data_IF_914945467418
#
_entry.id   IF_914945467418
#
_cell.length_a   1.000
_cell.length_b   1.000
_cell.length_c   1.000
_cell.angle_alpha   90.00
_cell.angle_beta   90.00
_cell.angle_gamma   90.00
#
_symmetry.space_group_name_H-M   'P 1'
#
loop_
_entity.id
_entity.type
_entity.pdbx_description
1 polymer ?
#
# COMPACT_ATOMS: atom_id res chain seq x y z
N UNK A 1 26.88 30.96 -62.99
CA UNK A 1 27.31 30.08 -63.40
C UNK A 1 26.43 29.56 -62.34
N UNK A 2 25.59 28.32 -62.51
CA UNK A 2 24.68 27.49 -61.19
C UNK A 2 25.13 26.54 -60.56
N UNK A 3 25.13 26.75 -59.22
CA UNK A 3 24.95 25.60 -58.05
C UNK A 3 24.46 25.79 -57.21
N UNK A 4 23.56 25.25 -56.08
CA UNK A 4 22.66 24.57 -55.90
C UNK A 4 23.27 23.26 -55.11
N UNK A 5 22.96 23.47 -54.08
CA UNK A 5 22.67 22.46 -52.60
C UNK A 5 22.59 23.50 -51.37
N UNK A 6 21.36 23.24 -50.59
CA UNK A 6 20.52 21.78 -50.48
C UNK A 6 20.37 21.38 -48.81
N UNK A 7 19.69 22.08 -48.56
CA UNK A 7 18.50 21.20 -47.51
C UNK A 7 19.20 20.86 -46.20
N UNK A 8 19.40 20.90 -45.16
CA UNK A 8 18.34 20.31 -43.69
C UNK A 8 18.73 20.72 -42.36
N UNK A 9 17.83 21.58 -41.81
CA UNK A 9 17.29 21.96 -40.70
C UNK A 9 16.45 21.24 -39.82
N UNK A 10 17.43 19.80 -38.88
CA UNK A 10 16.27 19.18 -38.27
C UNK A 10 15.23 19.61 -37.30
N UNK A 11 13.82 19.72 -37.34
CA UNK A 11 12.70 19.71 -36.49
C UNK A 11 12.93 18.62 -35.32
N UNK A 12 13.84 19.14 -34.30
CA UNK A 12 13.54 18.43 -33.02
C UNK A 12 12.08 18.25 -32.28
N UNK A 13 10.99 17.74 -32.88
CA UNK A 13 9.97 17.26 -32.37
C UNK A 13 10.47 16.01 -30.83
N UNK A 14 10.94 17.33 -29.51
CA UNK A 14 10.65 16.61 -28.58
C UNK A 14 9.48 16.07 -28.30
N UNK A 15 9.19 14.94 -28.24
CA UNK A 15 7.91 14.17 -27.97
C UNK A 15 7.71 14.41 -25.90
N UNK A 16 7.47 15.24 -25.81
CA UNK A 16 7.08 16.02 -24.04
C UNK A 16 6.53 15.11 -23.84
N UNK A 17 6.86 13.48 -23.23
CA UNK A 17 6.02 12.88 -22.36
C UNK A 17 5.40 13.19 -21.24
N UNK A 18 4.15 13.89 -21.34
CA UNK A 18 3.90 13.94 -20.38
C UNK A 18 3.23 13.41 -19.37
N UNK A 19 4.08 13.24 -18.16
CA UNK A 19 3.67 12.55 -17.03
C UNK A 19 2.26 11.81 -16.63
N UNK A 20 2.06 11.17 -17.44
CA UNK A 20 0.34 10.21 -17.38
C UNK A 20 0.43 10.24 -15.40
N UNK A 21 -0.76 10.94 -15.14
CA UNK A 21 -1.02 11.65 -13.48
C UNK A 21 -1.50 10.39 -13.28
N UNK A 22 -1.12 9.28 -12.78
CA UNK A 22 -1.36 7.97 -12.16
C UNK A 22 -2.38 8.10 -11.21
N UNK A 23 -3.59 7.39 -11.48
CA UNK A 23 -4.77 7.52 -10.81
C UNK A 23 -4.57 7.20 -9.46
N UNK A 24 -4.81 7.13 -8.41
CA UNK A 24 -4.73 6.92 -7.18
C UNK A 24 -5.41 5.51 -6.96
N UNK A 25 -4.61 4.94 -6.56
CA UNK A 25 -4.63 2.75 -6.93
C UNK A 25 -5.51 2.64 -5.45
N UNK A 26 -6.45 2.50 -5.51
CA UNK A 26 -7.63 2.17 -4.63
C UNK A 26 -7.75 0.61 -4.06
N UNK A 27 -6.74 -0.58 -5.30
CA UNK A 27 -6.38 -1.89 -4.71
C UNK A 27 -4.66 -1.56 -4.97
N UNK A 28 -4.58 -2.51 -4.03
CA UNK A 28 -2.69 -2.47 -4.32
C UNK A 28 -2.55 -4.14 -3.92
N UNK A 29 -2.22 -5.22 -4.44
CA UNK A 29 -1.60 -6.14 -4.43
C UNK A 29 -0.29 -6.43 -3.25
N UNK A 30 -0.39 -7.38 -2.35
CA UNK A 30 1.09 -6.99 -2.02
C UNK A 30 1.81 -8.10 -2.27
N UNK A 31 2.94 -7.67 -2.27
CA UNK A 31 4.35 -8.19 -2.58
C UNK A 31 5.49 -7.76 -1.57
N UNK A 32 6.60 -8.95 -1.04
CA UNK A 32 7.49 -8.66 0.01
C UNK A 32 8.67 -7.62 -1.47
N UNK A 33 8.08 -6.52 -1.70
CA UNK A 33 9.23 -5.85 -2.83
C UNK A 33 9.28 -4.53 -2.30
N UNK A 34 10.01 -3.18 -2.62
CA UNK A 34 9.99 -1.96 -2.57
C UNK A 34 9.51 -1.29 -3.62
N UNK A 35 8.72 -2.02 -4.58
CA UNK A 35 7.88 -1.39 -5.30
C UNK A 35 6.24 -1.25 -4.83
N UNK A 36 6.09 -2.39 -3.74
CA UNK A 36 4.67 -2.60 -3.14
C UNK A 36 4.83 -0.74 -2.60
N UNK A 37 5.62 -1.31 -1.29
CA UNK A 37 5.67 0.24 -0.63
C UNK A 37 6.13 1.70 -1.49
N UNK A 38 6.51 1.79 -2.90
CA UNK A 38 6.31 2.85 -3.62
C UNK A 38 4.78 3.48 -4.32
N UNK A 39 4.37 1.92 -4.10
CA UNK A 39 2.73 2.34 -4.87
C UNK A 39 1.65 2.39 -3.56
N UNK A 40 2.17 1.99 -2.16
CA UNK A 40 1.23 2.52 -0.86
C UNK A 40 1.73 4.12 -0.58
N UNK A 41 3.09 4.46 -0.85
CA UNK A 41 3.41 5.69 0.00
C UNK A 41 2.84 6.86 -0.99
N UNK A 42 2.65 6.50 -2.76
CA UNK A 42 1.83 7.12 -3.53
C UNK A 42 0.37 7.25 -3.78
N UNK A 43 -0.13 5.89 -3.49
CA UNK A 43 -1.55 6.20 -3.16
C UNK A 43 -1.74 7.01 -1.95
N UNK A 44 -1.16 7.40 -0.74
CA UNK A 44 -1.23 7.72 0.26
C UNK A 44 -1.22 9.20 0.01
N UNK A 45 -0.10 9.80 -0.30
CA UNK A 45 0.63 10.83 -0.85
C UNK A 45 -0.76 11.55 -1.89
N UNK A 46 -1.21 10.84 -2.89
CA UNK A 46 -2.34 11.75 -3.68
C UNK A 46 -3.41 11.54 -2.68
N UNK A 47 -3.48 11.06 -1.60
CA UNK A 47 -5.35 11.16 -0.44
C UNK A 47 -5.63 10.32 -0.92
N UNK A 48 -5.48 8.92 -1.29
CA UNK A 48 -6.95 8.28 -1.90
C UNK A 48 -7.74 7.98 -1.04
N UNK A 49 -8.93 8.20 -0.82
CA UNK A 49 -9.77 7.99 0.64
C UNK A 49 -9.87 6.44 0.80
N UNK A 50 -9.84 5.67 0.33
CA UNK A 50 -10.07 3.71 0.81
C UNK A 50 -8.83 3.50 -0.07
N UNK A 51 -8.22 2.42 0.33
CA UNK A 51 -7.08 1.69 -0.22
C UNK A 51 -6.86 0.57 0.53
N UNK A 52 -7.77 -0.31 -0.74
CA UNK A 52 -7.84 -2.26 -0.55
C UNK A 52 -5.94 -2.95 -0.72
N UNK A 53 -5.68 -3.49 0.37
CA UNK A 53 -3.95 -3.86 -0.22
C UNK A 53 -4.55 -5.72 0.23
N UNK A 54 -4.64 -6.40 -1.09
CA UNK A 54 -5.05 -8.08 -0.70
C UNK A 54 -4.02 -8.74 -0.92
N UNK A 55 -4.05 -10.07 -0.39
CA UNK A 55 -3.21 -10.45 0.32
C UNK A 55 -2.89 -12.11 -0.38
N UNK A 56 -2.35 -12.03 -1.45
CA UNK A 56 -2.47 -13.67 -2.41
C UNK A 56 -2.11 -15.06 -1.46
N UNK A 57 -1.29 -14.83 -0.39
CA UNK A 57 -0.90 -16.00 0.60
C UNK A 57 -1.12 -15.40 1.85
N UNK A 58 -2.42 -15.68 2.37
CA UNK A 58 -2.47 -15.32 4.29
C UNK A 58 -1.39 -15.67 4.66
N UNK A 59 -0.92 -14.77 5.94
CA UNK A 59 0.20 -14.85 6.83
C UNK A 59 -0.73 -14.95 8.34
N UNK A 60 -0.15 -15.73 9.19
CA UNK A 60 -0.92 -15.16 10.58
C UNK A 60 -0.81 -13.87 11.26
N UNK A 61 -1.65 -13.91 12.39
CA UNK A 61 -1.88 -12.23 12.73
C UNK A 61 -0.70 -12.03 13.69
N UNK A 62 -0.02 -13.38 14.10
CA UNK A 62 1.07 -13.62 14.93
C UNK A 62 2.57 -12.91 14.28
N UNK A 63 2.32 -13.46 12.81
CA UNK A 63 3.72 -13.58 12.11
C UNK A 63 3.53 -12.59 10.84
N UNK A 64 3.13 -11.27 10.99
CA UNK A 64 2.93 -10.24 10.00
C UNK A 64 4.53 -10.02 9.08
N UNK A 65 4.27 -9.62 7.29
CA UNK A 65 5.70 -9.74 7.04
C UNK A 65 6.20 -7.76 7.13
N UNK A 66 7.39 -8.23 8.04
CA UNK A 66 8.04 -6.94 8.62
C UNK A 66 7.67 -5.91 7.20
N UNK A 67 7.34 -5.72 6.06
CA UNK A 67 7.11 -4.59 5.58
C UNK A 67 6.21 -4.31 5.70
N UNK A 68 4.49 -5.12 5.93
CA UNK A 68 3.15 -4.70 5.92
C UNK A 68 3.82 -4.66 7.62
N UNK A 69 4.06 -4.75 8.40
CA UNK A 69 4.26 -4.84 10.35
C UNK A 69 4.57 -2.73 10.24
N UNK A 70 6.02 -2.92 9.48
CA UNK A 70 6.13 -1.31 9.26
C UNK A 70 5.50 -0.53 9.25
N UNK A 71 4.58 -0.54 7.73
CA UNK A 71 3.24 0.19 7.53
C UNK A 71 2.42 0.05 8.54
N UNK A 72 2.15 -0.54 9.11
CA UNK A 72 0.83 -1.28 10.23
C UNK A 72 1.07 -0.62 11.17
N UNK A 73 2.21 -0.35 12.15
CA UNK A 73 3.01 0.26 12.91
C UNK A 73 3.11 1.90 12.70
N UNK A 74 3.34 2.49 11.60
CA UNK A 74 3.59 3.93 11.38
C UNK A 74 2.03 4.59 11.40
N UNK A 75 1.05 3.25 11.06
CA UNK A 75 -0.37 4.37 10.93
C UNK A 75 -0.77 4.58 12.54
N UNK A 76 -0.11 2.85 12.91
CA UNK A 76 -0.93 2.94 14.65
C UNK A 76 -0.07 3.80 15.50
N UNK A 77 1.33 4.22 15.89
CA UNK A 77 1.96 5.60 16.20
C UNK A 77 1.75 6.56 15.73
N UNK A 78 1.22 6.69 14.73
CA UNK A 78 0.66 8.27 14.53
C UNK A 78 -0.90 8.13 14.22
N UNK A 79 -1.45 7.55 15.50
CA UNK A 79 -3.11 7.79 16.13
C UNK A 79 -3.68 6.77 15.36
N UNK A 80 -3.92 6.26 14.10
CA UNK A 80 -4.52 5.26 13.39
C UNK A 80 -4.95 3.94 14.35
N UNK A 81 -6.49 3.82 13.98
CA UNK A 81 -6.54 2.13 14.66
C UNK A 81 -6.45 1.09 13.44
N UNK A 82 -6.03 0.07 14.39
CA UNK A 82 -5.77 -1.06 13.42
C UNK A 82 -7.34 -1.73 14.44
N UNK A 83 -8.00 -2.53 13.33
CA UNK A 83 -9.62 -3.40 13.17
C UNK A 83 -9.31 -4.37 12.91
N UNK A 84 -8.92 -5.78 13.95
CA UNK A 84 -8.92 -6.72 13.10
C UNK A 84 -10.77 -7.08 12.82
N UNK A 85 -11.40 -7.96 11.87
CA UNK A 85 -12.58 -8.19 11.25
C UNK A 85 -12.63 -9.59 10.65
N UNK A 86 -13.12 -9.99 11.18
CA UNK A 86 -13.66 -11.74 10.65
C UNK A 86 -14.07 -11.40 8.88
N UNK A 87 -13.32 -12.29 8.27
CA UNK A 87 -14.11 -12.59 7.18
C UNK A 87 -15.72 -13.08 7.35
N UNK A 88 -16.43 -13.13 6.19
CA UNK A 88 -18.08 -13.68 5.72
C UNK A 88 -18.13 -14.72 5.99
N UNK A 89 -18.73 -15.49 7.34
CA UNK A 89 -19.12 -16.23 7.37
C UNK A 89 -18.12 -17.22 9.06
N UNK A 90 -17.46 -16.31 9.13
CA UNK A 90 -16.30 -16.44 10.30
C UNK A 90 -16.83 -15.67 11.96
N UNK A 91 -16.89 -16.37 13.33
CA UNK A 91 -17.08 -15.83 14.09
C UNK A 91 -16.53 -14.77 14.66
N UNK A 92 -17.02 -13.36 14.89
CA UNK A 92 -16.47 -12.69 15.60
C UNK A 92 -16.10 -12.77 17.07
N UNK A 93 -15.09 -12.81 17.30
CA UNK A 93 -14.49 -12.95 18.30
C UNK A 93 -13.58 -11.42 19.02
N UNK A 94 -14.12 -10.52 19.88
CA UNK A 94 -13.85 -9.15 20.15
C UNK A 94 -12.49 -9.37 20.42
N UNK A 95 -11.76 -10.47 21.24
CA UNK A 95 -10.30 -10.29 21.63
C UNK A 95 -8.80 -10.29 20.32
N UNK A 96 -9.45 -10.75 19.22
CA UNK A 96 -8.14 -10.49 18.53
C UNK A 96 -7.43 -9.36 18.92
N UNK A 97 -6.29 -9.84 18.89
CA UNK A 97 -5.23 -8.76 18.99
C UNK A 97 -4.00 -8.86 18.09
N UNK A 98 -3.82 -7.77 17.20
CA UNK A 98 -2.62 -7.76 16.67
C UNK A 98 -1.61 -7.11 17.27
N UNK A 99 -0.17 -8.16 17.02
CA UNK A 99 0.62 -7.76 17.42
C UNK A 99 1.32 -6.79 16.70
N UNK A 100 2.07 -5.75 16.63
CA UNK A 100 3.14 -5.30 15.82
C UNK A 100 4.47 -4.93 16.53
N UNK A 101 5.64 -5.16 15.57
CA UNK A 101 6.77 -5.67 16.24
C UNK A 101 7.92 -4.56 15.86
N UNK A 102 7.71 -3.41 14.94
CA UNK A 102 8.72 -2.75 14.33
C UNK A 102 8.87 -1.56 14.97
N UNK A 103 9.62 -0.90 14.93
CA UNK A 103 9.95 0.60 15.20
C UNK A 103 10.20 1.26 13.76
N UNK A 104 9.85 1.23 12.67
CA UNK A 104 10.68 1.48 11.10
C UNK A 104 11.18 2.92 11.40
N UNK A 105 12.39 2.80 10.96
CA UNK A 105 13.63 3.43 10.71
C UNK A 105 13.52 4.44 9.44
N UNK A 106 13.06 4.16 8.98
CA UNK A 106 12.89 4.94 7.23
C UNK A 106 11.27 6.15 7.18
N UNK A 107 11.63 6.99 8.90
CA UNK A 107 10.82 8.01 8.36
C UNK A 107 9.99 8.72 7.38
N UNK A 108 10.96 8.77 5.94
CA UNK A 108 10.40 9.29 5.05
C UNK A 108 9.75 8.37 4.19
N UNK A 109 9.95 7.01 4.01
CA UNK A 109 9.00 6.08 3.21
C UNK A 109 7.83 6.07 3.89
N UNK A 110 7.69 6.01 5.44
CA UNK A 110 6.26 5.78 5.84
C UNK A 110 5.50 7.22 6.41
N UNK A 111 6.20 8.31 6.13
CA UNK A 111 5.45 9.56 6.64
C UNK A 111 4.33 9.82 6.08
N UNK A 112 3.71 8.77 4.61
CA UNK A 112 2.23 8.97 4.65
C UNK A 112 1.18 8.72 5.45
N UNK A 113 1.55 7.42 6.03
CA UNK A 113 1.18 6.87 7.21
C UNK A 113 0.01 7.59 8.56
N UNK A 114 1.08 8.86 8.35
CA UNK A 114 0.42 9.83 9.48
C UNK A 114 -1.09 10.32 8.95
N UNK A 115 -1.78 10.25 7.50
CA UNK A 115 -3.00 10.70 7.25
C UNK A 115 -4.17 9.75 7.28
N UNK A 116 -3.90 8.00 7.29
CA UNK A 116 -4.69 6.80 7.72
C UNK A 116 -4.92 6.08 8.63
N UNK A 117 -5.33 5.24 8.60
CA UNK A 117 -5.99 4.05 10.01
C UNK A 117 -6.30 2.97 8.84
N UNK A 118 -5.81 1.69 9.69
CA UNK A 118 -6.40 0.35 9.08
C UNK A 118 -8.04 -0.18 9.25
N UNK A 119 -9.09 0.80 8.78
CA UNK A 119 -10.33 0.44 9.03
C UNK A 119 -10.97 -0.94 8.74
N UNK A 120 -10.37 -1.74 8.13
CA UNK A 120 -10.48 -3.63 8.41
C UNK A 120 -9.18 -3.94 8.24
N UNK A 121 -9.15 -5.31 8.97
CA UNK A 121 -7.63 -5.88 8.78
C UNK A 121 -8.43 -7.43 9.20
N UNK A 122 -8.60 -7.79 7.79
CA UNK A 122 -10.25 -9.05 7.39
C UNK A 122 -9.32 -10.41 7.51
N UNK A 123 -9.34 -11.31 8.53
CA UNK A 123 -8.73 -12.40 8.98
C UNK A 123 -10.23 -13.72 8.50
N UNK A 124 -9.75 -14.96 8.48
CA UNK A 124 -10.41 -16.63 8.67
C UNK A 124 -8.95 -16.96 9.60
N UNK A 125 -10.08 -18.14 10.17
CA UNK A 125 -9.01 -18.40 10.80
C UNK A 125 -8.76 -20.55 10.27
N UNK A 126 -7.68 -20.79 10.17
CA UNK A 126 -6.98 -21.80 9.86
C UNK A 126 -7.46 -23.14 10.31
N UNK A 127 -7.09 -24.18 10.19
CA UNK A 127 -7.29 -25.68 10.84
C UNK A 127 -6.82 -25.86 12.31
N UNK A 128 -6.13 -25.03 12.75
CA UNK A 128 -5.71 -25.16 14.32
C UNK A 128 -6.29 -23.57 14.32
N UNK A 129 -7.31 -23.21 14.27
CA UNK A 129 -8.05 -22.22 14.71
C UNK A 129 -7.42 -20.24 14.94
N UNK A 130 -6.20 -20.55 14.29
CA UNK A 130 -4.74 -19.42 14.13
C UNK A 130 -5.91 -18.23 13.32
N UNK A 131 -5.69 -16.84 13.69
CA UNK A 131 -6.40 -16.09 12.59
C UNK A 131 -5.23 -15.76 11.35
N UNK A 132 -5.81 -15.76 10.29
CA UNK A 132 -4.98 -15.71 9.26
C UNK A 132 -5.19 -14.79 7.94
N UNK A 133 -4.41 -13.53 8.03
CA UNK A 133 -4.65 -12.14 7.31
C UNK A 133 -5.06 -12.27 5.70
N UNK A 134 -6.18 -11.55 4.91
CA UNK A 134 -6.84 -12.33 3.60
C UNK A 134 -6.71 -11.03 2.85
N UNK A 135 -7.08 -9.62 3.71
CA UNK A 135 -7.00 -8.11 3.06
C UNK A 135 -6.80 -7.27 4.18
N UNK A 136 -6.46 -6.18 3.88
CA UNK A 136 -6.43 -5.01 4.42
C UNK A 136 -7.05 -3.83 3.76
N UNK A 137 -7.61 -2.78 4.48
CA UNK A 137 -8.45 -1.87 4.12
C UNK A 137 -7.80 -0.63 4.52
N UNK A 138 -7.36 0.15 4.16
CA UNK A 138 -6.98 1.80 4.41
C UNK A 138 -7.94 2.78 4.31
N UNK A 139 -8.14 3.80 5.68
CA UNK A 139 -8.63 4.56 5.00
C UNK A 139 -8.17 6.01 5.35
N UNK A 140 -8.72 6.78 4.94
CA UNK A 140 -7.98 8.27 4.75
C UNK A 140 -7.98 8.66 5.99
N UNK A 141 -8.28 9.57 7.04
CA UNK A 141 -8.46 9.99 7.93
C UNK A 141 -9.31 11.79 8.20
#
# INVERSE_FOLDING_TARGET
MKILTAVLIILLTACVSNPTKTEPASYLKYINANSFDQRLSVAMEQETPEIEIGILSPFSSNNIPERLDNWLSAINENGGKVKPKPADGERIIESLKIILGNIYQDFTRYAPAKNYSVAELIYRRNESGEAMIEKIILKKR
#
